data_IF_423622258980
#
_entry.id   IF_423622258980
#
_cell.length_a   1.000
_cell.length_b   1.000
_cell.length_c   1.000
_cell.angle_alpha   90.00
_cell.angle_beta   90.00
_cell.angle_gamma   90.00
#
_symmetry.space_group_name_H-M   'P 1'
#
loop_
_entity.id
_entity.type
_entity.pdbx_description
1 polymer ?
#
# COMPACT_ATOMS: atom_id res chain seq x y z
N UNK A 1 5.61 17.36 3.46
CA UNK A 1 6.02 16.33 4.32
C UNK A 1 6.07 15.18 3.35
N UNK A 2 6.74 14.07 3.33
CA UNK A 2 6.81 12.94 3.37
C UNK A 2 5.99 12.19 4.14
N UNK A 3 4.69 11.87 3.63
CA UNK A 3 3.35 10.83 4.78
C UNK A 3 3.90 9.52 4.82
N UNK A 4 5.21 9.48 5.08
CA UNK A 4 5.83 8.22 5.29
C UNK A 4 5.56 6.98 6.54
N UNK A 5 4.61 6.03 5.76
CA UNK A 5 4.01 4.98 6.51
C UNK A 5 5.02 4.76 7.80
N UNK A 6 4.67 4.80 8.89
CA UNK A 6 5.75 3.89 9.83
C UNK A 6 5.71 2.52 9.44
N UNK A 7 7.32 1.54 10.07
CA UNK A 7 6.96 0.44 9.90
C UNK A 7 5.95 -0.59 10.70
N UNK A 8 5.35 0.01 11.42
CA UNK A 8 4.42 -0.89 11.67
C UNK A 8 2.60 -0.17 11.35
N UNK A 9 2.46 0.59 10.96
CA UNK A 9 1.63 0.94 10.16
C UNK A 9 1.40 0.18 8.66
N UNK A 10 2.69 -0.08 8.13
CA UNK A 10 3.24 -1.08 6.99
C UNK A 10 2.85 -2.36 7.29
N UNK A 11 3.06 -2.95 8.33
CA UNK A 11 2.80 -4.65 8.35
C UNK A 11 1.38 -4.48 8.80
N UNK A 12 0.91 -3.80 9.46
CA UNK A 12 -0.89 -3.57 9.55
C UNK A 12 -1.53 -3.67 7.99
N UNK A 13 -1.01 -2.55 7.31
CA UNK A 13 -1.32 -2.41 6.02
C UNK A 13 -1.58 -3.82 4.89
N UNK A 14 -0.26 -4.35 4.90
CA UNK A 14 0.24 -5.65 4.73
C UNK A 14 -0.82 -6.88 5.08
N UNK A 15 -0.78 -6.81 6.24
CA UNK A 15 -2.06 -7.72 7.12
C UNK A 15 -2.89 -7.43 6.60
N UNK A 16 -3.94 -6.66 6.72
CA UNK A 16 -5.17 -6.54 5.96
C UNK A 16 -5.30 -6.39 4.16
N UNK A 17 -4.30 -6.12 3.67
CA UNK A 17 -4.51 -6.53 1.93
C UNK A 17 -4.28 -8.15 1.90
N UNK A 18 -3.55 -8.78 2.65
CA UNK A 18 -3.62 -9.71 2.48
C UNK A 18 -4.98 -10.43 2.90
N UNK A 19 -5.65 -10.68 3.85
CA UNK A 19 -6.71 -10.52 4.35
C UNK A 19 -8.11 -10.65 3.47
N UNK A 20 -7.65 -9.24 3.25
CA UNK A 20 -9.12 -8.80 2.20
C UNK A 20 -8.93 -9.64 0.85
N UNK A 21 -7.76 -9.74 0.19
CA UNK A 21 -7.70 -10.11 -1.09
C UNK A 21 -7.36 -12.13 -1.21
N UNK A 22 -7.32 -12.39 -0.32
CA UNK A 22 -6.90 -13.66 0.21
C UNK A 22 -7.52 -14.88 -0.93
N UNK A 23 -8.45 -14.60 -1.28
CA UNK A 23 -9.36 -15.74 -2.23
C UNK A 23 -8.91 -15.06 -3.80
N UNK A 24 -8.70 -13.64 -4.07
CA UNK A 24 -8.29 -13.69 -5.36
C UNK A 24 -6.87 -13.80 -5.30
N UNK A 25 -5.60 -13.64 -4.54
CA UNK A 25 -4.50 -14.73 -4.72
C UNK A 25 -4.13 -15.74 -3.97
N UNK A 26 -5.33 -16.77 -4.54
CA UNK A 26 -5.22 -17.83 -3.58
C UNK A 26 -4.39 -19.01 -4.72
N UNK A 27 -4.52 -18.46 -6.11
CA UNK A 27 -3.94 -19.32 -7.06
C UNK A 27 -2.28 -19.00 -7.18
N UNK A 28 -1.90 -17.88 -6.58
CA UNK A 28 -0.86 -17.61 -6.50
C UNK A 28 0.20 -18.47 -5.63
N UNK A 29 1.70 -18.68 -5.89
CA UNK A 29 2.54 -19.11 -4.89
C UNK A 29 2.74 -18.14 -4.10
N UNK A 30 3.50 -18.90 -2.45
CA UNK A 30 2.87 -17.82 -1.49
C UNK A 30 3.94 -16.72 -1.62
N UNK A 31 5.20 -16.61 -2.51
CA UNK A 31 6.50 -15.74 -2.80
C UNK A 31 5.34 -14.60 -3.07
N UNK A 32 5.07 -14.79 -4.65
CA UNK A 32 4.05 -13.97 -5.55
C UNK A 32 3.28 -13.23 -4.55
N UNK A 33 2.14 -14.40 -3.27
CA UNK A 33 1.05 -13.47 -2.67
C UNK A 33 1.64 -12.07 -1.98
N UNK A 34 3.20 -12.64 -1.42
CA UNK A 34 4.36 -11.72 -0.34
C UNK A 34 4.51 -10.47 -1.39
N UNK A 35 4.88 -10.65 -2.59
CA UNK A 35 5.33 -9.35 -3.74
C UNK A 35 4.54 -8.67 -3.62
N UNK A 36 3.02 -9.61 -4.13
CA UNK A 36 1.71 -8.54 -4.75
C UNK A 36 1.54 -8.03 -3.30
N UNK A 37 1.75 -8.21 -2.21
CA UNK A 37 1.18 -7.44 -0.85
C UNK A 37 2.29 -6.29 -0.48
N UNK A 38 3.01 -6.53 -0.96
CA UNK A 38 4.46 -5.16 -0.71
C UNK A 38 4.21 -4.45 -1.86
N UNK A 39 3.82 -4.77 -3.21
CA UNK A 39 3.55 -3.77 -3.81
C UNK A 39 2.26 -2.64 -4.11
N UNK A 40 1.71 -3.48 -3.43
CA UNK A 40 0.03 -3.37 -3.49
C UNK A 40 0.27 -1.77 -2.47
N UNK A 41 0.44 -1.96 -0.89
CA UNK A 41 1.17 -1.27 -0.10
C UNK A 41 2.06 0.15 -0.48
N UNK A 42 3.07 -0.59 -1.44
CA UNK A 42 3.72 0.72 -1.97
C UNK A 42 3.37 1.76 -2.87
N UNK A 43 2.21 1.30 -3.81
CA UNK A 43 1.34 1.46 -4.59
C UNK A 43 0.56 2.37 -4.11
N UNK A 44 -0.45 2.69 -3.01
CA UNK A 44 -0.66 2.85 -2.12
C UNK A 44 -0.42 4.56 -1.77
N UNK A 45 0.75 4.02 -0.90
CA UNK A 45 1.45 4.97 -0.10
C UNK A 45 1.87 6.01 -1.39
N UNK A 46 2.27 5.60 -2.47
CA UNK A 46 3.05 6.18 -3.47
C UNK A 46 1.48 7.16 -4.22
N UNK A 47 0.52 6.80 -3.90
CA UNK A 47 -0.18 7.63 -4.79
C UNK A 47 -1.13 8.29 -3.81
N UNK A 48 -0.90 8.33 -2.32
CA UNK A 48 -1.37 9.07 -1.34
C UNK A 48 -0.03 10.22 -1.47
N UNK A 49 0.79 10.11 -1.51
CA UNK A 49 2.24 11.30 -1.68
C UNK A 49 1.64 12.16 -2.86
N UNK A 50 1.49 11.60 -4.01
CA UNK A 50 0.75 12.27 -5.00
C UNK A 50 -0.11 13.33 -5.02
N UNK A 51 -1.10 12.35 -4.04
CA UNK A 51 -2.27 13.28 -3.97
C UNK A 51 -2.58 14.30 -3.58
N UNK A 52 -1.38 13.97 -2.04
CA UNK A 52 -1.71 15.18 -1.06
C UNK A 52 -0.95 16.59 -1.31
N UNK A 53 0.64 16.41 -2.25
CA UNK A 53 1.38 17.01 -3.23
C UNK A 53 0.23 17.88 -4.33
N UNK A 54 -0.95 17.57 -4.90
CA UNK A 54 -1.58 18.02 -6.08
C UNK A 54 -2.59 18.69 -4.91
N UNK A 55 -3.43 18.13 -3.97
CA UNK A 55 -3.89 19.16 -3.02
C UNK A 55 -3.19 20.41 -2.45
N UNK A 56 -1.96 20.25 -1.89
CA UNK A 56 -1.71 21.64 -1.10
C UNK A 56 -0.88 22.64 -2.44
N UNK A 57 -0.62 21.73 -3.21
CA UNK A 57 -0.16 22.76 -4.58
C UNK A 57 -1.50 23.83 -5.36
N UNK A 58 -2.61 23.30 -4.84
CA UNK A 58 -3.89 24.01 -5.24
C UNK A 58 -4.38 24.69 -4.14
N UNK A 59 -4.17 24.79 -3.04
CA UNK A 59 -4.42 25.38 -1.97
C UNK A 59 -4.13 27.10 -1.81
N UNK A 60 -3.42 27.54 -2.81
CA UNK A 60 -3.04 29.17 -3.57
C UNK A 60 -3.65 29.76 -3.98
#
# INVERSE_FOLDING_TARGET
>A
MKHDITPKQRKDLQAKMAKVFKENMKGLRTELQKILVDDMVTAFQNRINVLNRAQAKRSY
#
